data_IF_194281495084
#
_entry.id   IF_194281495084
#
_cell.length_a   1.000
_cell.length_b   1.000
_cell.length_c   1.000
_cell.angle_alpha   90.00
_cell.angle_beta   90.00
_cell.angle_gamma   90.00
#
_symmetry.space_group_name_H-M   'P 1'
#
loop_
_entity.id
_entity.type
_entity.pdbx_description
1 polymer ?
#
# COMPACT_ATOMS: atom_id res chain seq x y z
N UNK A 1 11.31 10.28 9.92
CA UNK A 1 11.01 9.35 9.38
C UNK A 1 11.96 7.92 9.39
N UNK A 2 11.56 6.85 9.83
CA UNK A 2 11.95 5.65 10.23
C UNK A 2 13.00 5.00 9.09
N UNK A 3 13.97 4.55 9.16
CA UNK A 3 14.36 3.30 8.31
C UNK A 3 14.41 2.00 8.43
N UNK A 4 14.00 1.53 7.41
CA UNK A 4 13.35 0.22 7.13
C UNK A 4 14.53 -0.66 6.51
N UNK A 5 14.91 -1.51 7.11
CA UNK A 5 15.82 -2.86 7.14
C UNK A 5 15.39 -4.06 6.41
N UNK A 6 16.22 -4.56 5.07
CA UNK A 6 15.39 -6.19 4.92
C UNK A 6 17.12 -7.05 5.15
N UNK A 7 16.20 -7.77 6.27
CA UNK A 7 16.52 -9.03 6.69
C UNK A 7 16.29 -10.23 6.43
N UNK A 8 17.42 -11.44 5.93
CA UNK A 8 16.90 -12.76 5.83
C UNK A 8 17.27 -13.58 6.54
N UNK A 9 16.33 -14.60 7.26
CA UNK A 9 16.32 -15.32 7.86
C UNK A 9 17.55 -17.11 7.70
N UNK A 10 18.10 -17.36 7.93
CA UNK A 10 19.45 -18.14 7.53
C UNK A 10 19.66 -18.55 8.99
N UNK A 11 19.35 -20.52 8.50
CA UNK A 11 19.76 -21.07 9.62
C UNK A 11 19.55 -20.48 11.05
N UNK A 12 18.26 -20.07 11.30
CA UNK A 12 17.31 -19.77 12.28
C UNK A 12 17.73 -18.16 13.07
N UNK A 13 19.09 -17.61 11.90
CA UNK A 13 18.93 -16.53 12.47
C UNK A 13 19.06 -15.50 11.39
N UNK A 14 18.17 -13.98 11.77
CA UNK A 14 18.30 -13.07 10.92
C UNK A 14 19.61 -12.30 10.80
N UNK A 15 19.57 -12.17 9.34
CA UNK A 15 21.16 -11.58 8.50
C UNK A 15 20.36 -10.43 7.79
N UNK A 16 21.35 -9.06 8.35
CA UNK A 16 20.79 -7.70 7.64
C UNK A 16 22.46 -7.40 7.18
N UNK A 17 22.65 -7.90 5.53
CA UNK A 17 24.17 -7.31 5.06
C UNK A 17 23.45 -6.16 4.26
N UNK A 18 23.27 -5.17 4.46
CA UNK A 18 22.93 -3.61 3.98
C UNK A 18 23.69 -2.81 4.51
N UNK A 19 23.82 -2.00 3.92
CA UNK A 19 24.99 -0.61 4.94
C UNK A 19 23.63 0.15 5.23
N UNK A 20 23.78 0.72 6.68
CA UNK A 20 23.77 1.75 7.64
C UNK A 20 24.13 3.09 7.63
N UNK A 21 23.44 3.89 8.17
CA UNK A 21 23.69 5.26 8.10
C UNK A 21 23.71 5.35 9.36
N UNK A 22 22.84 5.03 10.34
CA UNK A 22 22.56 5.27 11.81
C UNK A 22 24.04 5.37 12.35
N UNK A 23 24.28 6.09 13.53
CA UNK A 23 25.38 6.27 14.23
C UNK A 23 25.78 5.08 14.64
N UNK A 24 27.27 4.65 15.43
CA UNK A 24 27.81 3.25 15.77
C UNK A 24 26.80 3.39 17.28
N UNK A 25 27.01 2.52 17.82
CA UNK A 25 25.68 2.25 19.18
C UNK A 25 23.84 2.38 18.70
N UNK A 26 23.97 2.72 18.20
CA UNK A 26 21.82 2.56 17.84
C UNK A 26 21.73 1.47 18.12
N UNK A 27 20.75 1.63 18.95
CA UNK A 27 19.98 0.21 19.27
C UNK A 27 18.98 0.25 18.27
N UNK A 28 18.33 -0.79 17.62
CA UNK A 28 17.31 -1.04 16.08
C UNK A 28 16.51 -1.86 16.95
N UNK A 29 15.36 -1.49 16.91
CA UNK A 29 14.21 -2.58 17.50
C UNK A 29 13.32 -3.25 15.95
N UNK A 30 13.40 -4.64 16.14
CA UNK A 30 12.92 -5.56 14.83
C UNK A 30 11.50 -5.63 14.91
N UNK A 31 10.59 -5.09 13.90
CA UNK A 31 9.16 -5.34 13.64
C UNK A 31 9.26 -6.55 12.46
N UNK A 32 8.44 -7.88 12.87
CA UNK A 32 8.35 -8.14 11.46
C UNK A 32 7.09 -7.99 10.77
N UNK A 33 7.41 -7.39 9.90
CA UNK A 33 6.34 -6.91 8.71
C UNK A 33 6.34 -8.43 8.35
N UNK A 34 4.87 -9.00 8.36
CA UNK A 34 4.62 -10.28 7.32
C UNK A 34 4.42 -9.62 5.82
N UNK A 35 5.08 -10.12 4.61
CA UNK A 35 4.78 -9.28 3.69
C UNK A 35 3.42 -10.03 3.16
N UNK A 36 2.35 -9.37 2.76
CA UNK A 36 1.63 -10.37 2.27
C UNK A 36 2.47 -11.17 0.43
N UNK A 37 2.05 -12.46 0.75
CA UNK A 37 2.94 -13.53 0.15
C UNK A 37 3.15 -13.41 -1.20
N UNK A 38 2.53 -12.41 -2.02
CA UNK A 38 3.45 -12.59 -3.55
C UNK A 38 3.89 -11.16 -3.85
N UNK A 39 4.14 -10.41 -2.61
CA UNK A 39 5.21 -9.24 -2.91
C UNK A 39 4.99 -7.71 -3.76
N UNK A 40 3.51 -7.69 -4.15
CA UNK A 40 3.32 -6.80 -3.67
C UNK A 40 2.55 -6.08 -2.17
N UNK A 41 3.74 -4.90 -2.43
CA UNK A 41 3.06 -4.05 -0.93
C UNK A 41 1.88 -3.82 -1.65
N UNK A 42 0.88 -4.15 -1.42
CA UNK A 42 -0.69 -3.21 -0.26
C UNK A 42 -2.04 -3.90 -1.50
N UNK A 43 -2.16 -4.97 -1.80
CA UNK A 43 -3.41 -5.41 -1.92
C UNK A 43 -3.66 -7.22 -1.27
N UNK A 44 -4.05 -6.94 -0.13
CA UNK A 44 -4.96 -7.95 0.74
C UNK A 44 -5.90 -9.05 -0.10
N UNK A 45 -5.41 -9.16 -1.93
CA UNK A 45 -6.43 -8.91 -2.60
C UNK A 45 -6.50 -10.19 -3.23
N UNK A 46 -7.16 -11.28 -3.23
CA UNK A 46 -6.76 -12.63 -3.64
C UNK A 46 -7.36 -12.19 -5.54
N UNK A 47 -7.39 -13.49 -6.40
CA UNK A 47 -7.58 -13.08 -7.68
C UNK A 47 -8.97 -12.76 -7.85
N UNK A 48 -10.03 -13.63 -7.12
CA UNK A 48 -10.91 -13.09 -7.61
C UNK A 48 -11.69 -11.49 -7.13
N UNK A 49 -11.00 -11.32 -6.22
CA UNK A 49 -11.18 -9.83 -5.58
C UNK A 49 -10.68 -9.02 -6.40
N UNK A 50 -9.41 -9.27 -6.81
CA UNK A 50 -8.58 -8.43 -7.86
C UNK A 50 -9.19 -8.69 -9.38
N UNK A 51 -9.70 -9.64 -9.96
CA UNK A 51 -10.44 -9.55 -10.84
C UNK A 51 -11.96 -8.48 -10.94
N UNK A 52 -12.32 -8.87 -9.65
CA UNK A 52 -13.47 -7.85 -9.31
C UNK A 52 -12.95 -6.36 -9.58
N UNK A 53 -12.03 -5.94 -8.91
CA UNK A 53 -11.74 -4.39 -8.92
C UNK A 53 -11.14 -3.89 -10.39
N UNK A 54 -10.16 -5.03 -10.95
CA UNK A 54 -10.36 -4.42 -12.05
C UNK A 54 -11.72 -4.36 -13.39
N UNK A 55 -12.70 -5.08 -13.01
CA UNK A 55 -13.94 -5.04 -13.94
C UNK A 55 -14.55 -3.95 -13.50
N UNK A 56 -14.60 -3.36 -12.19
CA UNK A 56 -15.35 -2.11 -11.21
C UNK A 56 -14.57 -0.77 -12.34
N UNK A 57 -13.08 -0.87 -12.12
CA UNK A 57 -12.48 -0.03 -12.53
C UNK A 57 -12.96 0.25 -13.94
N UNK A 58 -12.98 -0.75 -14.87
CA UNK A 58 -13.25 -0.63 -16.36
C UNK A 58 -14.44 -0.03 -16.69
N UNK A 59 -15.33 -0.59 -15.60
CA UNK A 59 -17.60 -0.23 -15.82
C UNK A 59 -17.12 1.32 -15.46
N UNK A 60 -16.26 2.14 -14.57
CA UNK A 60 -16.41 3.02 -14.10
C UNK A 60 -15.62 4.41 -14.91
N UNK A 61 -14.93 3.79 -15.71
CA UNK A 61 -14.07 4.48 -16.79
C UNK A 61 -14.95 4.51 -18.38
N UNK A 62 -15.52 3.25 -18.14
CA UNK A 62 -16.81 3.69 -19.23
C UNK A 62 -17.71 4.75 -19.01
N UNK A 63 -18.18 4.64 -17.85
CA UNK A 63 -19.29 5.85 -17.57
C UNK A 63 -18.92 6.78 -17.22
N UNK A 64 -17.40 7.35 -16.55
CA UNK A 64 -16.56 8.40 -17.22
C UNK A 64 -16.13 9.10 -18.17
N UNK A 65 -16.08 8.19 -19.51
CA UNK A 65 -16.68 8.48 -20.82
C UNK A 65 -17.64 9.19 -21.20
N UNK A 66 -18.79 8.64 -20.67
CA UNK A 66 -20.35 9.03 -20.72
C UNK A 66 -20.63 9.89 -20.19
N UNK A 67 -19.64 10.61 -19.03
CA UNK A 67 -20.06 11.89 -18.90
C UNK A 67 -20.72 11.53 -17.11
N UNK A 68 -20.50 9.71 -16.58
CA UNK A 68 -21.26 9.53 -14.98
C UNK A 68 -20.77 10.01 -14.11
N UNK A 69 -19.55 11.10 -14.66
CA UNK A 69 -18.60 11.85 -13.22
C UNK A 69 -19.32 12.68 -12.33
N UNK A 70 -18.21 12.97 -11.50
CA UNK A 70 -19.08 14.00 -10.26
C UNK A 70 -17.83 14.99 -10.37
N UNK A 71 -18.07 16.36 -10.95
CA UNK A 71 -17.23 17.58 -11.00
C UNK A 71 -16.03 17.65 -9.33
N UNK A 72 -14.88 17.64 -9.26
CA UNK A 72 -13.74 17.63 -8.20
C UNK A 72 -14.65 18.97 -7.25
N UNK A 73 -14.72 20.22 -7.63
CA UNK A 73 -15.29 20.74 -6.62
C UNK A 73 -16.84 20.31 -6.01
N UNK A 74 -17.23 20.04 -6.47
CA UNK A 74 -18.39 19.82 -6.06
C UNK A 74 -18.45 18.40 -4.97
N UNK A 75 -17.78 17.94 -5.35
CA UNK A 75 -17.40 16.37 -3.97
C UNK A 75 -16.55 17.29 -2.80
N UNK A 76 -16.22 18.57 -3.36
CA UNK A 76 -14.90 19.15 -2.01
C UNK A 76 -15.86 19.62 -1.66
N UNK A 77 -16.87 20.24 -2.40
CA UNK A 77 -18.01 21.32 -1.10
C UNK A 77 -18.65 20.11 0.00
N UNK A 78 -19.20 18.98 -0.87
CA UNK A 78 -19.89 18.02 0.44
C UNK A 78 -19.11 17.37 1.87
N UNK A 79 -17.86 16.73 1.21
CA UNK A 79 -17.08 17.09 2.39
C UNK A 79 -16.46 17.87 3.13
N UNK A 80 -16.51 19.19 3.24
CA UNK A 80 -16.25 20.36 3.84
C UNK A 80 -17.23 20.57 4.69
N UNK A 81 -18.77 20.20 4.18
CA UNK A 81 -20.19 20.44 4.58
C UNK A 81 -20.45 18.88 5.70
N UNK A 82 -19.60 18.30 5.63
CA UNK A 82 -19.91 17.24 6.08
C UNK A 82 -20.87 16.11 5.54
N UNK A 83 -21.63 16.14 4.24
CA UNK A 83 -22.93 15.82 4.32
C UNK A 83 -22.47 14.36 3.29
N UNK A 84 -21.05 13.99 3.20
CA UNK A 84 -20.47 12.85 2.35
C UNK A 84 -20.71 11.33 2.72
#
# INVERSE_FOLDING_TARGET
MGQTFRGLVRNGRLVLDEPSTLPEGTAVELQVVPRSVDGDEDDDLDEDDRARLHEAIDASLVELKHGGGIPADDVMRELRRGDA
#
